data_IF_801922641080
#
_entry.id   IF_801922641080
#
_cell.length_a   1.000
_cell.length_b   1.000
_cell.length_c   1.000
_cell.angle_alpha   90.00
_cell.angle_beta   90.00
_cell.angle_gamma   90.00
#
_symmetry.space_group_name_H-M   'P 1'
#
loop_
_entity.id
_entity.type
_entity.pdbx_description
1 polymer ?
#
# COMPACT_ATOMS: atom_id res chain seq x y z
N UNK A 1 12.80 -11.29 -6.19
CA UNK A 1 12.82 -10.09 -5.31
C UNK A 1 12.87 -9.97 -3.80
N UNK A 2 13.39 -10.15 -2.79
CA UNK A 2 13.15 -10.18 -1.12
C UNK A 2 13.01 -8.51 -0.60
N UNK A 3 12.29 -8.51 0.59
CA UNK A 3 12.22 -7.19 1.33
C UNK A 3 14.15 -7.09 1.34
N UNK A 4 14.55 -8.05 1.97
CA UNK A 4 16.32 -7.67 2.63
C UNK A 4 17.12 -7.33 1.42
N UNK A 5 16.80 -7.47 -0.12
CA UNK A 5 17.46 -7.00 -0.96
C UNK A 5 17.52 -5.75 -1.09
N UNK A 6 16.18 -4.98 -0.66
CA UNK A 6 16.06 -3.58 -0.57
C UNK A 6 16.15 -2.80 0.53
N UNK A 7 16.03 -3.59 1.57
CA UNK A 7 16.47 -2.92 2.86
C UNK A 7 17.71 -2.53 3.02
N UNK A 8 18.21 -1.57 2.71
CA UNK A 8 19.70 -1.64 2.66
C UNK A 8 20.13 0.27 2.14
N UNK A 9 20.56 0.77 3.32
CA UNK A 9 21.40 2.28 3.40
C UNK A 9 21.23 2.98 2.43
N UNK A 10 21.67 2.22 1.13
CA UNK A 10 21.60 3.18 -0.58
C UNK A 10 20.56 3.32 -0.84
N UNK A 11 19.70 2.03 -1.17
CA UNK A 11 18.44 2.39 -1.43
C UNK A 11 17.27 3.16 -0.56
N UNK A 12 17.21 3.30 0.78
CA UNK A 12 16.53 4.17 1.60
C UNK A 12 17.15 5.75 0.79
N UNK A 13 18.81 5.57 1.27
CA UNK A 13 18.84 7.33 0.55
C UNK A 13 18.59 7.49 -1.00
N UNK A 14 18.45 6.96 -2.09
CA UNK A 14 17.75 6.89 -2.90
C UNK A 14 16.52 6.92 -3.40
N UNK A 15 15.70 6.09 -2.22
CA UNK A 15 14.26 6.36 -2.75
C UNK A 15 13.97 8.05 -1.87
N UNK A 16 14.42 8.20 -0.56
CA UNK A 16 14.67 9.75 -0.17
C UNK A 16 14.62 10.97 -0.95
N UNK A 17 15.73 10.44 -2.47
CA UNK A 17 16.04 11.60 -3.26
C UNK A 17 15.38 11.56 -4.38
N UNK A 18 14.41 10.93 -4.55
CA UNK A 18 13.83 10.17 -5.79
C UNK A 18 12.29 11.15 -5.24
N UNK A 19 11.58 10.74 -4.23
CA UNK A 19 10.62 11.06 -3.16
C UNK A 19 10.28 12.93 -3.14
N UNK A 20 11.53 12.94 -2.68
CA UNK A 20 11.45 14.77 -2.13
C UNK A 20 10.80 15.59 -3.19
N UNK A 21 11.08 15.60 -4.71
CA UNK A 21 10.41 16.56 -5.19
C UNK A 21 8.79 15.95 -5.93
N UNK A 22 8.82 15.01 -5.28
CA UNK A 22 7.02 14.40 -5.02
C UNK A 22 6.29 15.16 -4.32
N UNK A 23 7.41 14.96 -3.13
CA UNK A 23 6.46 15.28 -1.68
C UNK A 23 6.52 17.03 -1.81
N UNK A 24 7.15 17.52 -2.33
CA UNK A 24 6.87 18.96 -2.77
C UNK A 24 5.79 19.56 -3.39
N UNK A 25 5.42 18.83 -4.34
CA UNK A 25 4.77 19.02 -5.21
C UNK A 25 3.24 18.62 -4.67
N UNK A 26 2.61 17.47 -3.44
CA UNK A 26 2.02 17.13 -3.30
C UNK A 26 1.38 17.85 -1.83
N UNK A 27 2.62 18.34 -1.15
CA UNK A 27 2.52 19.67 -0.38
C UNK A 27 1.82 20.92 -1.05
N UNK A 28 1.98 21.20 -2.14
CA UNK A 28 1.36 22.31 -2.75
C UNK A 28 0.23 22.03 -3.27
N UNK A 29 -0.39 20.49 -3.64
CA UNK A 29 -2.03 20.42 -4.03
C UNK A 29 -2.40 20.43 -2.59
N UNK A 30 -2.27 20.43 -1.73
CA UNK A 30 -2.99 19.74 -0.40
C UNK A 30 -2.97 21.56 0.11
N UNK A 31 -1.87 22.15 0.14
CA UNK A 31 -2.12 23.98 0.59
C UNK A 31 -2.97 24.58 -0.07
N UNK A 32 -3.15 23.99 -1.13
CA UNK A 32 -3.82 25.22 -2.27
C UNK A 32 -5.74 24.33 -2.00
N UNK A 33 -5.99 23.42 -1.24
CA UNK A 33 -7.13 22.92 -0.80
C UNK A 33 -7.37 21.79 -1.43
N UNK A 34 -6.86 21.22 -2.35
CA UNK A 34 -7.10 19.77 -2.94
C UNK A 34 -6.36 18.44 -1.92
N UNK A 35 -7.46 17.20 -1.90
CA UNK A 35 -8.00 16.57 -1.03
C UNK A 35 -7.04 15.29 -2.05
N UNK A 36 -5.79 14.89 -1.52
CA UNK A 36 -5.17 13.79 -1.67
C UNK A 36 -5.74 12.34 -1.63
N UNK A 37 -6.18 11.58 -2.51
CA UNK A 37 -7.26 10.81 -1.88
C UNK A 37 -6.60 9.34 -1.60
N UNK A 38 -5.61 8.97 -2.19
CA UNK A 38 -5.00 7.68 -1.69
C UNK A 38 -4.07 7.41 -2.69
N UNK A 39 -3.01 6.10 -2.19
CA UNK A 39 -2.14 5.61 -3.19
C UNK A 39 -2.22 4.25 -3.97
N UNK A 40 -1.84 3.94 -4.82
CA UNK A 40 -1.76 2.22 -5.15
C UNK A 40 -0.96 2.07 -5.04
N UNK A 41 -0.75 0.84 -4.54
CA UNK A 41 0.36 -0.15 -4.20
C UNK A 41 0.77 -1.37 -4.69
N UNK A 42 1.45 -2.18 -4.93
CA UNK A 42 1.62 -3.42 -5.82
C UNK A 42 1.67 -4.54 -4.68
N UNK A 43 0.30 -5.57 -4.15
CA UNK A 43 0.13 -6.13 -3.85
C UNK A 43 1.36 -7.35 -3.85
N UNK A 44 2.04 -7.62 -2.44
CA UNK A 44 2.82 -9.01 -2.22
C UNK A 44 4.34 -8.61 -2.48
N UNK A 45 4.69 -6.83 -3.19
CA UNK A 45 5.60 -6.29 -4.02
C UNK A 45 6.69 -6.01 -2.46
N UNK A 46 8.33 -6.34 -2.58
CA UNK A 46 9.10 -6.36 -1.49
C UNK A 46 9.39 -4.69 -1.42
N UNK A 47 9.19 -3.87 -2.71
CA UNK A 47 8.96 -2.49 -2.45
C UNK A 47 8.12 -1.65 -2.76
N UNK A 48 7.11 -1.83 -3.11
CA UNK A 48 5.49 -1.32 -3.79
C UNK A 48 4.69 -1.55 -2.82
N UNK A 49 4.58 -2.77 -1.71
CA UNK A 49 3.53 -2.97 -1.08
C UNK A 49 3.27 -2.05 -0.06
N UNK A 50 2.22 -1.13 0.40
CA UNK A 50 2.17 -0.39 1.50
C UNK A 50 2.00 -1.12 2.87
N UNK A 51 2.44 -2.00 2.67
CA UNK A 51 2.13 -3.02 3.92
C UNK A 51 3.58 -3.76 4.29
N UNK A 52 4.44 -3.74 3.47
CA UNK A 52 5.93 -4.44 3.98
C UNK A 52 7.05 -4.14 3.01
N UNK A 53 6.49 -2.79 2.16
CA UNK A 53 7.14 -2.65 0.67
C UNK A 53 8.45 -1.41 1.25
N UNK A 54 9.94 -2.01 1.21
CA UNK A 54 11.06 -0.56 1.62
C UNK A 54 10.24 0.56 0.97
N UNK A 55 10.43 1.19 -0.17
CA UNK A 55 9.82 2.15 -0.67
C UNK A 55 8.73 2.43 -0.22
N UNK A 56 7.90 2.21 0.13
CA UNK A 56 6.47 2.08 0.75
C UNK A 56 6.68 2.89 2.49
N UNK A 57 7.52 1.87 2.92
CA UNK A 57 8.10 2.69 4.32
C UNK A 57 8.79 4.23 3.78
N UNK A 58 9.51 4.09 3.38
CA UNK A 58 9.76 5.66 2.94
C UNK A 58 9.03 6.56 2.49
N UNK A 59 8.52 6.50 1.93
CA UNK A 59 7.30 7.20 1.12
C UNK A 59 6.42 7.36 1.98
N UNK A 60 6.03 6.88 3.32
CA UNK A 60 4.93 7.02 4.40
C UNK A 60 5.88 8.12 5.43
N UNK A 61 7.03 7.59 5.75
CA UNK A 61 7.67 8.25 7.00
C UNK A 61 8.07 9.85 6.10
N UNK A 62 8.27 9.97 5.02
CA UNK A 62 8.87 11.39 3.89
C UNK A 62 7.60 11.86 4.24
N UNK A 63 5.83 11.46 3.63
CA UNK A 63 4.41 12.20 4.04
C UNK A 63 4.26 12.87 5.05
N UNK A 64 5.06 12.05 6.03
CA UNK A 64 4.36 12.74 7.77
C UNK A 64 5.43 13.76 7.87
N UNK A 65 7.07 13.63 7.51
CA UNK A 65 8.17 14.36 7.85
C UNK A 65 7.65 15.84 6.93
N UNK A 66 6.59 15.60 5.96
CA UNK A 66 6.59 17.00 4.86
C UNK A 66 5.17 17.69 4.72
N UNK A 67 4.62 16.99 6.22
CA UNK A 67 3.63 17.29 6.34
C UNK A 67 2.00 16.97 5.19
N UNK A 68 2.20 16.07 4.80
CA UNK A 68 1.23 15.36 3.24
C UNK A 68 0.77 14.66 4.16
N UNK A 69 -0.30 14.50 3.64
CA UNK A 69 -1.47 13.59 4.05
C UNK A 69 -1.92 12.63 3.15
N UNK A 70 -1.72 11.31 3.95
CA UNK A 70 -2.31 10.26 2.94
C UNK A 70 -2.90 9.35 3.91
N UNK A 71 -4.50 9.46 3.66
CA UNK A 71 -5.16 8.19 4.44
C UNK A 71 -5.07 6.57 4.25
N UNK A 72 -5.00 6.79 2.78
CA UNK A 72 -5.65 5.35 1.77
C UNK A 72 -4.36 5.00 1.19
N UNK A 73 -4.87 3.65 0.73
CA UNK A 73 -3.97 2.78 -0.53
C UNK A 73 -5.17 1.52 -0.84
N UNK A 74 -4.63 1.47 -2.37
CA UNK A 74 -5.31 0.64 -3.06
C UNK A 74 -4.53 -0.09 -3.21
N UNK A 75 -4.15 -1.69 -3.03
CA UNK A 75 -2.91 -2.68 -3.42
C UNK A 75 -3.57 -2.98 -4.47
N UNK A 76 -3.02 -3.49 -5.59
CA UNK A 76 -3.53 -4.00 -7.14
C UNK A 76 -2.53 -5.55 -6.59
N UNK A 77 -3.17 -6.34 -6.92
CA UNK A 77 -3.01 -7.86 -6.93
C UNK A 77 -1.88 -7.97 -7.93
N UNK A 78 -0.90 -8.31 -8.01
CA UNK A 78 -0.15 -8.78 -8.58
C UNK A 78 0.07 -10.30 -9.28
N UNK A 79 -0.76 -10.31 -10.33
CA UNK A 79 -1.54 -11.50 -10.75
C UNK A 79 -0.86 -11.86 -12.01
N UNK A 80 0.02 -13.29 -12.36
CA UNK A 80 0.80 -13.79 -13.59
C UNK A 80 -0.03 -13.16 -15.19
N UNK A 81 -1.08 -13.27 -15.16
CA UNK A 81 -1.54 -12.60 -16.13
C UNK A 81 -2.20 -10.80 -16.68
N UNK A 82 -1.20 -10.25 -15.19
CA UNK A 82 -1.60 -8.79 -15.13
C UNK A 82 -2.29 -7.92 -15.29
N UNK A 83 -3.66 -8.81 -15.35
CA UNK A 83 -5.37 -8.56 -15.40
C UNK A 83 -5.08 -8.26 -13.89
N UNK A 84 -5.92 -6.58 -13.95
CA UNK A 84 -6.53 -5.81 -12.49
C UNK A 84 -7.95 -6.22 -12.27
N UNK A 85 -7.91 -7.44 -11.18
CA UNK A 85 -9.50 -7.84 -11.07
C UNK A 85 -9.70 -7.30 -9.86
N UNK A 86 -10.77 -6.44 -9.07
CA UNK A 86 -11.01 -5.65 -8.24
C UNK A 86 -12.06 -6.38 -7.22
N UNK A 87 -12.50 -7.64 -7.85
CA UNK A 87 -12.80 -8.31 -7.07
C UNK A 87 -11.73 -10.08 -6.67
N UNK A 88 -10.58 -9.92 -7.08
CA UNK A 88 -9.52 -10.30 -6.34
C UNK A 88 -9.33 -10.26 -4.56
N UNK A 89 -9.28 -11.31 -4.21
CA UNK A 89 -8.92 -11.49 -2.60
C UNK A 89 -8.05 -10.30 -2.09
N UNK A 90 -6.81 -10.68 -2.93
CA UNK A 90 -5.45 -9.60 -2.57
C UNK A 90 -5.84 -7.70 -3.42
N UNK A 91 -6.86 -7.82 -3.78
CA UNK A 91 -7.39 -6.36 -3.77
C UNK A 91 -7.89 -5.98 -2.38
N UNK A 92 -7.11 -5.16 -2.11
CA UNK A 92 -7.05 -4.85 -0.78
C UNK A 92 -7.25 -3.24 -0.78
N UNK A 93 -8.42 -2.75 -0.45
CA UNK A 93 -8.72 -1.14 0.13
C UNK A 93 -8.93 -0.74 1.19
N UNK A 94 -8.27 0.20 1.64
CA UNK A 94 -7.96 0.36 3.23
C UNK A 94 -6.87 1.76 3.72
N UNK A 95 -7.10 1.88 5.08
CA UNK A 95 -6.24 2.74 5.13
C UNK A 95 -4.98 2.28 5.58
N UNK A 96 -3.71 2.71 5.43
CA UNK A 96 -2.43 2.22 6.09
C UNK A 96 -1.91 2.18 7.67
N UNK A 97 -2.93 2.07 8.27
CA UNK A 97 -2.34 2.34 9.83
C UNK A 97 -1.60 1.10 9.98
N UNK A 98 -0.58 1.35 10.73
CA UNK A 98 0.48 0.16 11.25
C UNK A 98 -0.19 -0.67 11.81
N UNK A 99 -1.25 -1.22 12.66
CA UNK A 99 -2.27 -2.26 12.86
C UNK A 99 -2.69 -3.11 12.37
N UNK A 100 -3.04 -3.03 10.71
CA UNK A 100 -4.37 -4.00 10.46
C UNK A 100 -3.67 -4.81 9.56
N UNK A 101 -2.36 -5.10 9.71
CA UNK A 101 -1.87 -6.65 9.22
C UNK A 101 -2.80 -7.77 9.57
N UNK A 102 -2.85 -7.59 10.89
CA UNK A 102 -4.12 -8.97 11.45
C UNK A 102 -5.33 -9.16 11.35
N UNK A 103 -6.46 -8.43 10.48
CA UNK A 103 -7.53 -8.51 9.94
C UNK A 103 -7.83 -8.39 8.55
N UNK A 104 -6.98 -8.04 7.83
CA UNK A 104 -6.93 -8.53 6.24
C UNK A 104 -7.17 -10.21 6.21
N UNK A 105 -6.22 -10.83 6.88
CA UNK A 105 -5.52 -12.33 6.51
C UNK A 105 -7.21 -12.95 6.74
N UNK A 106 -7.79 -12.55 8.59
CA UNK A 106 -8.57 -13.43 9.04
C UNK A 106 -10.15 -13.80 8.06
N UNK A 107 -10.15 -12.64 7.18
CA UNK A 107 -11.89 -12.26 6.07
C UNK A 107 -11.89 -13.08 4.93
N UNK A 108 -10.50 -13.44 4.46
CA UNK A 108 -10.34 -14.37 3.48
C UNK A 108 -10.07 -16.36 3.98
N UNK A 109 -10.33 -16.83 5.01
CA UNK A 109 -10.08 -17.80 5.50
C UNK A 109 -11.81 -18.18 6.61
N UNK A 110 -12.78 -16.96 5.88
CA UNK A 110 -14.07 -17.07 6.58
C UNK A 110 -15.07 -17.42 5.85
N UNK A 111 -15.00 -17.67 5.09
CA UNK A 111 -16.76 -17.99 4.39
C UNK A 111 -16.43 -19.53 3.79
N UNK A 112 -16.89 -20.25 4.51
CA UNK A 112 -17.71 -22.13 4.26
C UNK A 112 -19.00 -21.81 4.35
N UNK A 113 -19.93 -21.71 3.26
CA UNK A 113 -21.08 -21.71 3.17
C UNK A 113 -21.38 -23.32 3.90
N UNK A 114 -22.54 -22.55 4.67
CA UNK A 114 -23.69 -23.43 4.86
C UNK A 114 -24.61 -24.14 3.74
N UNK A 115 -24.54 -24.61 3.10
CA UNK A 115 -25.31 -25.02 2.25
C UNK A 115 -26.50 -26.01 3.09
N UNK A 116 -27.64 -25.57 2.96
CA UNK A 116 -28.68 -26.52 3.37
C UNK A 116 -28.64 -27.50 3.26
N UNK A 117 -29.21 -28.70 4.14
CA UNK A 117 -29.80 -29.86 3.52
C UNK A 117 -31.08 -30.10 4.14
N UNK A 118 -32.29 -29.51 4.29
CA UNK A 118 -33.74 -30.47 4.39
C UNK A 118 -33.46 -31.70 3.40
N UNK A 119 -33.92 -32.56 4.35
CA UNK A 119 -35.21 -33.06 4.27
C UNK A 119 -34.88 -34.39 5.39
#
# INVERSE_FOLDING_TARGET
MTVEEYDTPEFHAHNRRILLPAFEQLKVYQDHGYTIVGGLGIAGSPSCDPGKGVFMRDFLELAAENGVTIDFFWQIPNTADGIFDPDNDNSVFGPVTAGQQEDLHKKSAGTKSKEGNQI
#
